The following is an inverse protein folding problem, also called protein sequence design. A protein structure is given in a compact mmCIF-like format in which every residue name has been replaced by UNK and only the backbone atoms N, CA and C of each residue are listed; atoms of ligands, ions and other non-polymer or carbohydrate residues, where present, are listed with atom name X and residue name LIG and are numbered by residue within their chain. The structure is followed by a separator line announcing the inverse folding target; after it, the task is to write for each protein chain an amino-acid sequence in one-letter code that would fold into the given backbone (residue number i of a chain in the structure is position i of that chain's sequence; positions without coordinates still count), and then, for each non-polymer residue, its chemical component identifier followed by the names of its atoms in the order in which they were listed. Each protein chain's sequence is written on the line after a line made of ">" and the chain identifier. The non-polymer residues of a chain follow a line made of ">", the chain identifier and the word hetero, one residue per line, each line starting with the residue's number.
data_IF_295104764501
#
_entry.id   IF_295104764501
#
_cell.length_a   1.000
_cell.length_b   1.000
_cell.length_c   1.000
_cell.angle_alpha   90.00
_cell.angle_beta   90.00
_cell.angle_gamma   90.00
#
_symmetry.space_group_name_H-M   'P 1'
#
loop_
_entity.id
_entity.type
_entity.pdbx_description
1 polymer ?
#
# COMPACT_ATOMS: atom_id res chain seq x y z
N UNK A 1 -47.18 33.66 -47.92
CA UNK A 1 -48.17 34.19 -46.53
C UNK A 1 -46.89 33.96 -45.73
N UNK A 2 -46.37 34.63 -44.97
CA UNK A 2 -45.17 34.04 -44.17
C UNK A 2 -45.44 34.07 -42.73
N UNK A 3 -44.96 34.10 -41.39
CA UNK A 3 -45.19 34.01 -40.03
C UNK A 3 -43.73 34.04 -39.69
N UNK A 4 -43.41 34.99 -39.48
CA UNK A 4 -41.85 35.13 -39.01
C UNK A 4 -42.40 35.14 -37.24
N UNK A 5 -40.83 34.48 -36.61
CA UNK A 5 -41.04 34.50 -35.02
C UNK A 5 -39.86 34.43 -34.98
N UNK A 6 -38.93 35.71 -34.81
CA UNK A 6 -38.13 36.00 -34.11
C UNK A 6 -38.06 35.51 -32.72
N UNK A 7 -36.65 35.21 -32.33
CA UNK A 7 -36.87 34.76 -30.70
C UNK A 7 -35.68 35.35 -30.52
N UNK A 8 -35.72 36.56 -29.15
CA UNK A 8 -34.46 38.03 -28.96
C UNK A 8 -33.23 36.93 -27.91
N UNK A 9 -32.26 37.81 -28.30
CA UNK A 9 -30.72 37.56 -27.20
C UNK A 9 -31.10 38.01 -26.51
N UNK A 10 -30.02 36.83 -25.62
CA UNK A 10 -29.90 36.95 -23.90
C UNK A 10 -28.21 37.00 -23.93
N UNK A 11 -28.25 38.37 -22.92
CA UNK A 11 -27.15 39.22 -22.99
C UNK A 11 -26.34 38.36 -21.79
N UNK A 12 -25.23 38.00 -21.83
CA UNK A 12 -24.18 36.90 -20.61
C UNK A 12 -23.08 38.18 -20.32
N UNK A 13 -23.39 38.45 -19.13
CA UNK A 13 -22.96 39.28 -17.92
C UNK A 13 -20.70 38.98 -18.63
N UNK A 14 -20.36 40.39 -18.53
CA UNK A 14 -18.97 39.66 -18.18
C UNK A 14 -18.19 39.56 -16.83
N UNK A 15 -17.20 38.24 -16.88
CA UNK A 15 -16.30 38.06 -15.94
C UNK A 15 -15.38 39.28 -15.44
N UNK A 16 -16.05 39.55 -13.71
CA UNK A 16 -15.15 40.68 -13.63
C UNK A 16 -13.78 40.07 -12.81
N UNK A 17 -13.18 40.71 -13.44
CA UNK A 17 -11.18 40.82 -12.82
C UNK A 17 -11.46 41.19 -11.71
N UNK A 18 -10.75 40.44 -10.26
CA UNK A 18 -9.73 41.13 -9.77
C UNK A 18 -10.27 40.87 -7.71
N UNK A 19 -8.76 39.68 -7.39
CA UNK A 19 -8.61 39.19 -6.28
C UNK A 19 -7.33 38.21 -6.10
N UNK A 20 -5.92 39.38 -6.16
CA UNK A 20 -5.16 38.56 -5.93
C UNK A 20 -4.77 38.44 -3.83
N UNK A 21 -5.11 37.31 -3.25
CA UNK A 21 -4.31 37.11 -2.24
C UNK A 21 -3.38 36.03 -1.91
N UNK A 22 -2.39 36.43 -1.41
CA UNK A 22 -1.31 35.77 -1.01
C UNK A 22 -1.58 34.56 0.29
N UNK A 23 -0.79 33.17 -0.63
CA UNK A 23 -0.16 32.55 0.49
C UNK A 23 0.78 32.03 0.02
N UNK A 24 1.97 32.43 0.26
CA UNK A 24 3.21 31.53 -0.24
C UNK A 24 3.57 30.44 1.24
N UNK A 25 3.17 29.68 0.94
CA UNK A 25 2.72 28.54 1.80
C UNK A 25 4.79 27.77 1.54
N UNK A 26 5.36 28.38 2.26
CA UNK A 26 6.87 27.59 2.40
C UNK A 26 6.58 25.97 2.25
N UNK A 27 6.76 25.33 1.31
CA UNK A 27 7.30 24.15 1.23
C UNK A 27 8.77 24.06 0.55
N UNK A 28 9.41 23.59 2.12
CA UNK A 28 10.86 23.54 1.48
C UNK A 28 12.00 22.83 2.71
N UNK A 29 12.41 22.23 2.50
CA UNK A 29 13.21 21.35 3.49
C UNK A 29 13.70 22.57 4.78
N UNK A 30 13.73 23.27 5.11
CA UNK A 30 13.74 24.27 6.05
C UNK A 30 12.66 23.73 7.42
N UNK A 31 11.73 23.80 6.63
CA UNK A 31 10.78 23.07 7.84
C UNK A 31 11.07 22.09 8.69
N UNK A 32 11.77 21.03 8.38
CA UNK A 32 12.68 19.99 8.88
C UNK A 32 13.57 20.21 9.76
N UNK A 33 14.53 21.25 9.49
CA UNK A 33 15.33 21.59 10.68
C UNK A 33 14.61 22.18 12.04
N UNK A 34 13.03 22.97 11.92
CA UNK A 34 12.68 23.75 13.11
C UNK A 34 11.82 22.45 14.14
N UNK A 35 11.71 21.31 13.52
CA UNK A 35 11.63 20.24 14.47
C UNK A 35 11.95 19.41 15.75
N UNK A 36 13.48 19.57 14.61
CA UNK A 36 14.88 18.81 16.06
C UNK A 36 15.11 19.66 17.08
N UNK A 37 14.92 20.95 16.96
CA UNK A 37 15.12 22.21 17.69
C UNK A 37 14.21 22.29 19.30
N UNK A 38 13.12 21.69 19.11
CA UNK A 38 12.04 22.18 19.71
C UNK A 38 11.67 20.74 20.73
N UNK A 39 12.36 19.36 19.87
CA UNK A 39 12.05 17.97 20.72
C UNK A 39 13.47 18.52 21.99
N UNK A 40 14.39 18.83 21.72
CA UNK A 40 15.60 18.64 22.91
C UNK A 40 15.27 19.56 24.07
N UNK A 41 14.37 20.52 24.30
CA UNK A 41 13.97 21.74 25.44
C UNK A 41 12.91 21.15 26.29
N UNK A 42 12.47 19.96 26.40
CA UNK A 42 11.40 19.17 26.53
C UNK A 42 12.08 18.05 27.85
N UNK A 43 13.26 18.04 27.75
CA UNK A 43 13.72 16.45 28.09
C UNK A 43 14.83 17.30 29.83
N UNK A 44 14.41 18.19 29.86
CA UNK A 44 15.40 19.16 31.38
C UNK A 44 14.57 19.97 32.32
N UNK A 45 13.73 19.60 32.63
CA UNK A 45 12.63 19.91 33.96
C UNK A 45 11.78 19.30 34.70
N UNK A 46 11.86 18.42 35.55
CA UNK A 46 11.05 17.69 36.67
C UNK A 46 12.35 17.46 37.67
N UNK A 47 12.59 18.04 38.85
CA UNK A 47 12.60 17.63 40.07
C UNK A 47 12.31 19.18 41.01
N UNK A 48 11.04 18.94 41.34
CA UNK A 48 10.27 19.66 42.65
C UNK A 48 9.36 18.70 43.33
N UNK A 49 9.79 18.67 44.85
CA UNK A 49 8.76 17.72 45.44
C UNK A 49 7.74 18.64 46.14
N UNK A 50 6.88 17.22 46.60
CA UNK A 50 5.48 18.21 47.36
C UNK A 50 4.76 17.36 48.38
N UNK A 51 5.26 17.19 49.64
CA UNK A 51 4.70 17.25 50.77
C UNK A 51 3.65 16.58 50.99
N UNK A 52 3.05 15.59 51.88
CA UNK A 52 1.66 14.95 51.91
C UNK A 52 0.85 16.21 52.89
N UNK A 53 -0.26 16.20 52.86
CA UNK A 53 -1.43 16.76 53.93
C UNK A 53 -2.17 15.21 54.06
N UNK A 54 -1.98 15.27 55.58
CA UNK A 54 -3.21 14.36 56.23
C UNK A 54 -4.49 15.12 56.04
N UNK A 55 -5.65 14.91 56.51
CA UNK A 55 -6.86 14.71 57.50
C UNK A 55 -7.90 14.05 57.06
N UNK A 56 -8.09 13.43 58.12
CA UNK A 56 -9.49 12.24 58.45
C UNK A 56 -10.64 12.69 58.33
N UNK A 57 -11.91 12.21 58.58
CA UNK A 57 -13.27 12.52 58.65
C UNK A 57 -14.20 11.59 58.09
N UNK A 58 -14.78 10.42 57.94
CA UNK A 58 -15.93 9.85 58.89
C UNK A 58 -17.23 10.11 58.70
N UNK A 59 -17.99 8.94 59.27
CA UNK A 59 -19.56 8.96 58.95
C UNK A 59 -20.19 9.19 58.00
N UNK A 60 -20.75 7.82 57.29
CA UNK A 60 -22.16 6.92 57.59
C UNK A 60 -23.50 7.36 58.05
N UNK A 61 -24.27 6.64 57.74
CA UNK A 61 -24.87 5.90 56.39
C UNK A 61 -26.57 5.92 55.97
N UNK A 62 -27.09 5.02 54.94
CA UNK A 62 -28.37 4.47 54.73
C UNK A 62 -29.25 4.34 53.46
N UNK A 63 -29.71 3.55 53.14
CA UNK A 63 -31.07 3.41 52.87
C UNK A 63 -30.48 2.77 51.51
N UNK A 64 -30.84 1.37 51.58
CA UNK A 64 -31.67 0.09 51.17
C UNK A 64 -33.03 0.44 49.75
N UNK A 65 -32.81 -0.99 49.30
CA UNK A 65 -33.93 -1.75 48.13
C UNK A 65 -32.97 -2.21 46.90
N UNK A 66 -32.67 -3.62 47.12
CA UNK A 66 -33.45 -4.63 47.12
C UNK A 66 -34.18 -5.31 45.82
N UNK A 67 -34.27 -6.07 45.39
CA UNK A 67 -35.00 -7.37 44.78
C UNK A 67 -34.44 -7.11 42.85
N UNK A 68 -34.02 -7.86 42.27
CA UNK A 68 -34.09 -9.38 42.43
C UNK A 68 -33.00 -9.99 41.23
N UNK A 69 -32.47 -11.67 41.63
CA UNK A 69 -31.67 -11.93 40.69
C UNK A 69 -32.47 -13.51 40.85
N UNK A 70 -32.75 -14.39 39.97
CA UNK A 70 -32.52 -15.57 39.97
C UNK A 70 -31.91 -16.02 38.42
N UNK A 71 -30.56 -16.27 38.04
CA UNK A 71 -29.92 -17.79 37.48
C UNK A 71 -30.45 -18.27 36.46
N UNK A 72 -29.98 -18.42 35.38
CA UNK A 72 -29.45 -19.31 34.73
C UNK A 72 -28.17 -19.94 34.31
N UNK A 73 -27.13 -20.44 34.95
CA UNK A 73 -26.85 -21.78 34.70
C UNK A 73 -26.15 -22.21 33.14
N UNK A 74 -24.48 -22.26 33.77
CA UNK A 74 -23.92 -22.69 32.95
C UNK A 74 -23.31 -23.83 33.60
N UNK A 75 -23.65 -24.68 33.47
CA UNK A 75 -22.94 -26.40 33.66
C UNK A 75 -23.01 -27.26 32.21
N UNK A 76 -21.64 -27.30 31.77
CA UNK A 76 -20.75 -28.63 32.55
C UNK A 76 -21.16 -30.03 32.97
N UNK A 77 -21.61 -30.63 32.00
CA UNK A 77 -21.86 -32.22 32.08
C UNK A 77 -20.42 -33.00 31.32
N UNK A 78 -19.77 -33.22 31.98
CA UNK A 78 -18.85 -34.42 31.48
C UNK A 78 -20.12 -35.80 31.64
N UNK A 79 -19.25 -36.85 31.13
CA UNK A 79 -18.94 -38.10 31.08
C UNK A 79 -20.56 -39.07 31.00
N UNK A 80 -20.64 -40.06 30.66
CA UNK A 80 -20.54 -41.53 31.06
C UNK A 80 -21.22 -42.22 29.99
N UNK A 81 -21.16 -43.35 30.28
CA UNK A 81 -21.59 -44.85 29.82
C UNK A 81 -21.87 -45.63 27.95
N UNK A 82 -21.40 -46.07 27.34
CA UNK A 82 -20.99 -47.45 27.55
C UNK A 82 -21.87 -48.51 27.48
N UNK A 83 -21.48 -49.21 26.16
CA UNK A 83 -22.03 -51.02 25.95
C UNK A 83 -23.26 -51.13 25.36
N UNK A 84 -22.98 -52.15 24.20
CA UNK A 84 -23.01 -53.07 24.07
C UNK A 84 -23.02 -53.37 22.46
N UNK A 85 -22.13 -54.08 22.03
CA UNK A 85 -21.98 -56.10 21.64
C UNK A 85 -22.82 -56.38 20.83
N UNK A 86 -22.44 -56.94 19.68
CA UNK A 86 -22.67 -57.29 18.70
C UNK A 86 -21.70 -57.63 17.40
N UNK A 87 -20.82 -57.61 16.89
CA UNK A 87 -20.52 -58.95 16.31
C UNK A 87 -20.52 -59.13 14.97
N UNK A 88 -19.16 -59.01 14.53
CA UNK A 88 -19.00 -59.05 12.95
C UNK A 88 -17.31 -59.66 13.24
N UNK A 89 -17.15 -60.69 12.27
CA UNK A 89 -15.84 -61.73 12.38
C UNK A 89 -15.50 -61.20 10.68
N UNK A 90 -14.70 -60.25 10.45
CA UNK A 90 -14.47 -60.41 8.92
C UNK A 90 -13.05 -60.31 8.98
N UNK A 91 -12.20 -61.44 8.22
CA UNK A 91 -11.22 -61.78 7.73
C UNK A 91 -10.02 -61.03 6.73
N UNK A 92 -8.82 -61.09 7.70
CA UNK A 92 -7.83 -60.09 7.21
C UNK A 92 -7.11 -60.01 6.09
N UNK A 93 -7.55 -59.96 4.26
CA UNK A 93 -6.81 -60.36 3.81
C UNK A 93 -6.72 -58.62 3.40
N UNK A 94 -5.51 -58.46 2.92
CA UNK A 94 -4.62 -57.88 2.22
C UNK A 94 -4.98 -56.08 2.01
N UNK A 95 -4.71 -55.27 2.89
CA UNK A 95 -4.27 -53.38 2.87
C UNK A 95 -3.14 -53.39 2.67
N UNK A 96 -2.96 -53.39 1.38
CA UNK A 96 -1.22 -52.84 0.65
C UNK A 96 -1.17 -51.17 1.14
N UNK A 97 -0.92 -51.03 2.63
CA UNK A 97 -0.12 -49.89 3.20
C UNK A 97 1.18 -49.56 2.39
N UNK A 98 0.94 -48.88 1.34
CA UNK A 98 1.75 -47.97 1.22
C UNK A 98 2.52 -47.35 2.13
N UNK A 99 3.66 -46.88 2.27
CA UNK A 99 4.05 -45.87 3.23
C UNK A 99 4.05 -44.66 2.80
N UNK A 100 3.92 -43.98 4.10
CA UNK A 100 3.72 -42.40 3.81
C UNK A 100 4.68 -41.79 3.00
N UNK A 101 4.80 -41.14 2.23
CA UNK A 101 5.81 -40.35 1.46
C UNK A 101 6.85 -39.48 2.30
N UNK A 102 8.09 -39.68 2.43
CA UNK A 102 8.82 -39.42 3.13
C UNK A 102 8.87 -37.55 3.03
N UNK A 103 8.71 -37.04 4.07
CA UNK A 103 8.96 -35.94 4.26
C UNK A 103 9.99 -34.91 3.34
N UNK A 104 10.38 -34.12 2.98
CA UNK A 104 11.74 -34.21 2.45
C UNK A 104 12.79 -33.56 3.26
N UNK A 105 13.79 -34.05 3.21
CA UNK A 105 14.67 -34.04 3.90
C UNK A 105 15.34 -32.23 4.10
N UNK A 106 15.35 -31.65 5.28
CA UNK A 106 16.09 -30.89 5.31
C UNK A 106 17.38 -30.48 4.48
N UNK A 107 18.07 -29.85 3.88
CA UNK A 107 19.21 -29.58 3.09
C UNK A 107 20.54 -29.31 4.53
N UNK A 108 21.42 -30.62 4.58
CA UNK A 108 22.57 -30.25 5.40
C UNK A 108 23.44 -28.92 4.73
N UNK A 109 23.98 -28.59 6.21
CA UNK A 109 24.85 -27.69 6.27
C UNK A 109 25.85 -27.59 4.97
N UNK A 110 26.33 -28.65 4.18
CA UNK A 110 27.55 -28.78 3.31
C UNK A 110 26.38 -28.88 1.71
N UNK A 111 25.61 -28.80 2.15
CA UNK A 111 24.23 -28.97 0.73
C UNK A 111 23.73 -27.25 0.54
N UNK A 112 23.63 -26.95 1.63
CA UNK A 112 23.38 -24.75 1.63
C UNK A 112 24.62 -24.71 1.21
N UNK A 113 25.67 -24.61 1.44
CA UNK A 113 26.94 -24.16 0.94
C UNK A 113 27.45 -24.25 -0.37
N UNK A 114 27.19 -25.48 -0.64
CA UNK A 114 27.28 -26.16 -2.38
C UNK A 114 26.33 -24.93 -3.41
N UNK A 115 24.91 -24.77 -2.66
CA UNK A 115 24.06 -24.05 -3.33
C UNK A 115 24.40 -22.43 -3.38
N UNK A 116 25.07 -22.09 -2.20
CA UNK A 116 25.59 -20.51 -2.23
C UNK A 116 26.60 -20.31 -2.94
N UNK A 117 28.00 -21.43 -3.04
CA UNK A 117 28.86 -21.27 -4.01
C UNK A 117 28.49 -21.23 -5.50
N UNK A 118 27.47 -21.98 -5.92
CA UNK A 118 26.64 -22.54 -7.11
C UNK A 118 26.35 -21.00 -7.34
N UNK A 119 25.27 -20.61 -7.04
CA UNK A 119 24.84 -19.06 -6.59
C UNK A 119 26.03 -17.92 -6.99
N UNK A 120 26.95 -17.95 -6.04
CA UNK A 120 28.13 -17.11 -6.46
C UNK A 120 28.65 -17.38 -7.58
N UNK A 121 29.08 -18.34 -7.92
CA UNK A 121 29.71 -18.96 -9.61
C UNK A 121 28.74 -18.59 -10.53
N UNK A 122 27.52 -18.26 -10.65
CA UNK A 122 26.22 -17.86 -11.47
C UNK A 122 26.32 -16.01 -11.72
N UNK A 123 26.69 -15.59 -10.50
CA UNK A 123 26.33 -14.16 -10.40
C UNK A 123 27.60 -13.75 -10.83
N UNK A 124 29.02 -14.51 -10.84
CA UNK A 124 30.53 -14.37 -11.21
C UNK A 124 29.88 -13.89 -12.94
N UNK A 125 29.60 -15.16 -13.27
CA UNK A 125 29.11 -15.19 -14.54
C UNK A 125 28.06 -14.47 -15.60
N UNK A 126 27.30 -14.08 -14.84
CA UNK A 126 26.84 -12.57 -14.84
C UNK A 126 27.14 -11.31 -15.41
N UNK A 127 28.17 -11.55 -14.15
CA UNK A 127 28.94 -9.94 -14.22
C UNK A 127 29.74 -9.65 -15.48
N UNK A 128 30.38 -11.09 -15.73
CA UNK A 128 31.59 -11.16 -16.66
C UNK A 128 30.71 -11.66 -17.90
N UNK A 129 29.68 -11.02 -18.33
CA UNK A 129 28.50 -10.78 -19.46
C UNK A 129 28.41 -9.59 -19.50
N UNK A 130 28.56 -8.83 -18.09
CA UNK A 130 28.04 -6.81 -18.23
C UNK A 130 29.78 -6.45 -18.52
N UNK A 131 30.32 -7.01 -17.98
CA UNK A 131 32.30 -6.64 -18.68
C UNK A 131 32.30 -7.03 -20.08
N UNK A 132 31.94 -7.38 -20.28
CA UNK A 132 32.60 -8.11 -21.73
C UNK A 132 31.44 -7.28 -22.90
N UNK A 133 30.86 -6.44 -22.92
CA UNK A 133 30.09 -5.47 -23.79
C UNK A 133 30.49 -3.81 -23.45
N UNK A 134 31.56 -3.93 -23.27
CA UNK A 134 32.32 -2.68 -23.32
C UNK A 134 32.73 -2.37 -24.39
N UNK A 135 32.24 -2.61 -25.84
CA UNK A 135 32.62 -2.46 -27.10
C UNK A 135 31.58 -1.78 -27.46
N UNK A 136 31.51 -0.19 -27.53
CA UNK A 136 31.21 0.76 -28.37
C UNK A 136 30.53 0.48 -29.84
N UNK A 137 28.87 0.02 -29.36
CA UNK A 137 27.90 -0.13 -30.62
C UNK A 137 27.27 1.17 -29.36
N UNK A 138 27.16 2.81 -29.95
CA UNK A 138 26.30 3.34 -29.75
C UNK A 138 24.89 2.81 -29.49
N UNK A 139 24.69 2.03 -27.81
CA UNK A 139 23.37 1.73 -27.28
C UNK A 139 22.17 2.77 -28.02
N UNK A 140 21.31 2.45 -28.78
CA UNK A 140 20.12 3.51 -29.54
C UNK A 140 19.68 4.61 -28.04
N UNK A 141 19.54 5.25 -28.34
CA UNK A 141 20.03 6.57 -27.02
C UNK A 141 18.34 6.26 -26.66
N UNK A 142 17.94 5.72 -25.13
CA UNK A 142 16.69 5.34 -24.72
C UNK A 142 15.83 6.61 -24.92
N UNK A 143 14.74 6.49 -25.78
CA UNK A 143 14.02 6.85 -26.47
C UNK A 143 12.45 7.37 -25.43
N UNK A 144 12.86 6.58 -24.29
CA UNK A 144 11.75 6.20 -23.34
C UNK A 144 12.13 7.86 -22.23
N UNK A 145 10.81 8.74 -22.12
CA UNK A 145 10.87 9.73 -20.73
C UNK A 145 11.57 9.08 -19.63
N UNK A 146 12.31 10.02 -19.41
CA UNK A 146 12.76 9.30 -17.53
C UNK A 146 11.51 9.80 -16.42
N UNK A 147 11.07 8.40 -16.16
CA UNK A 147 10.31 8.32 -15.16
C UNK A 147 10.39 9.60 -14.00
N UNK A 148 10.01 10.87 -13.57
CA UNK A 148 9.92 12.10 -12.70
C UNK A 148 10.01 11.59 -11.72
N UNK A 149 10.54 12.29 -10.36
CA UNK A 149 11.37 11.93 -9.11
C UNK A 149 9.84 11.93 -8.32
N UNK A 150 8.91 13.24 -9.09
CA UNK A 150 7.88 13.28 -8.26
C UNK A 150 6.65 12.39 -8.60
N UNK A 151 7.26 11.24 -9.24
CA UNK A 151 6.33 10.33 -9.48
C UNK A 151 6.47 9.00 -8.15
N UNK A 152 7.58 8.69 -8.18
CA UNK A 152 8.20 8.14 -7.09
C UNK A 152 7.57 8.66 -5.39
N UNK A 153 7.98 9.92 -5.13
CA UNK A 153 7.06 10.68 -4.05
C UNK A 153 6.02 10.82 -3.97
N UNK A 154 4.96 10.89 -5.45
CA UNK A 154 3.28 10.45 -5.49
C UNK A 154 3.33 8.65 -4.68
N UNK A 155 4.04 7.64 -5.27
CA UNK A 155 3.92 6.35 -4.50
C UNK A 155 4.42 5.76 -3.14
N UNK A 156 5.14 6.47 -3.11
CA UNK A 156 5.93 6.21 -1.64
C UNK A 156 5.44 7.09 -0.47
N UNK A 157 5.18 8.69 -0.54
CA UNK A 157 4.63 9.59 0.20
C UNK A 157 2.77 10.11 0.63
N UNK A 158 2.66 9.96 -0.78
CA UNK A 158 1.54 10.32 -1.32
C UNK A 158 1.75 12.38 -1.39
N UNK A 159 0.81 13.16 -1.57
CA UNK A 159 0.79 14.31 -1.65
C UNK A 159 -0.62 15.03 -1.37
N UNK A 160 -0.94 16.42 -0.90
CA UNK A 160 -2.24 16.84 -1.09
C UNK A 160 -1.92 17.54 -2.19
N UNK A 161 -3.29 17.66 -2.98
CA UNK A 161 -3.75 17.74 -4.35
C UNK A 161 -3.86 19.68 -3.82
N UNK A 162 -4.26 20.10 -5.20
CA UNK A 162 -4.40 21.52 -5.42
C UNK A 162 -5.79 21.70 -4.76
N UNK A 163 -6.55 20.85 -4.35
CA UNK A 163 -8.24 20.94 -4.25
C UNK A 163 -7.97 20.59 -2.72
N UNK A 164 -6.71 20.62 -1.83
CA UNK A 164 -6.97 20.09 -0.73
C UNK A 164 -6.95 18.45 -0.12
N UNK A 165 -6.89 17.41 -1.19
CA UNK A 165 -7.44 16.38 -0.38
C UNK A 165 -6.02 15.38 -0.96
N UNK A 166 -6.24 14.28 -0.26
CA UNK A 166 -4.90 13.39 -0.07
C UNK A 166 -4.66 12.38 -1.17
N UNK A 167 -3.55 12.35 -2.29
CA UNK A 167 -3.52 11.49 -3.13
C UNK A 167 -2.60 10.70 -3.18
N UNK A 168 -2.42 9.71 -4.09
CA UNK A 168 -1.13 8.69 -3.74
C UNK A 168 -0.91 8.20 -2.90
N UNK A 169 0.40 7.81 -2.63
CA UNK A 169 0.96 6.87 -1.38
C UNK A 169 -0.17 5.49 -1.70
N UNK A 170 0.40 4.64 -2.74
CA UNK A 170 0.43 3.01 -2.93
C UNK A 170 1.45 2.22 -2.27
N UNK A 171 2.47 2.76 -1.29
CA UNK A 171 3.22 1.43 -1.29
C UNK A 171 3.72 2.44 0.45
N UNK A 172 3.37 0.85 1.43
CA UNK A 172 4.15 1.25 2.70
C UNK A 172 5.28 0.44 3.18
N UNK A 173 6.58 1.08 2.80
CA UNK A 173 7.80 -0.47 3.00
C UNK A 173 7.54 -0.98 4.54
N UNK A 174 7.57 -1.96 4.23
CA UNK A 174 7.45 -3.11 5.47
C UNK A 174 6.55 -2.95 6.33
N UNK A 175 4.88 -2.35 5.42
CA UNK A 175 3.79 -2.32 6.34
C UNK A 175 4.02 -1.19 7.44
N UNK A 176 4.63 -0.03 7.43
CA UNK A 176 4.74 1.19 8.35
C UNK A 176 4.44 1.88 7.47
N UNK A 177 3.28 2.54 7.56
CA UNK A 177 3.20 4.59 6.81
C UNK A 177 3.82 5.42 7.62
N UNK A 178 4.26 6.46 7.22
CA UNK A 178 4.70 7.42 7.67
C UNK A 178 4.33 7.82 8.94
N UNK A 179 4.75 8.78 9.87
CA UNK A 179 3.54 9.70 11.38
C UNK A 179 2.51 10.30 10.79
N UNK A 180 2.40 10.73 9.59
CA UNK A 180 1.16 11.76 9.06
C UNK A 180 0.52 11.05 8.27
N UNK A 181 0.44 9.40 8.27
CA UNK A 181 -0.19 8.36 7.18
C UNK A 181 -0.62 7.68 8.09
N UNK A 182 -1.70 7.40 8.17
CA UNK A 182 -2.08 5.95 8.91
C UNK A 182 -3.40 4.79 7.71
N UNK A 183 -3.04 3.81 8.26
CA UNK A 183 -4.29 2.71 7.69
C UNK A 183 -5.41 2.66 8.73
N UNK A 184 -6.84 3.19 8.49
CA UNK A 184 -7.39 2.54 9.20
C UNK A 184 -8.18 1.18 8.58
N UNK A 185 -8.38 0.51 7.81
CA UNK A 185 -8.05 -0.77 7.20
C UNK A 185 -7.52 -0.70 6.21
N UNK A 186 -6.85 -2.78 6.44
CA UNK A 186 -6.53 -3.04 5.41
C UNK A 186 -7.25 -4.53 5.08
N UNK A 187 -7.17 -4.90 3.47
CA UNK A 187 -7.48 -5.68 3.02
C UNK A 187 -6.53 -7.37 3.42
N UNK A 188 -7.54 -8.46 3.06
CA UNK A 188 -6.05 -9.36 2.47
C UNK A 188 -5.15 -9.52 1.41
N UNK A 189 -4.22 -9.67 1.70
CA UNK A 189 -3.08 -9.34 0.66
C UNK A 189 -3.24 -10.64 -0.59
N UNK A 190 -2.87 -9.98 -2.09
CA UNK A 190 -3.50 -11.12 -3.12
C UNK A 190 -2.06 -12.30 -2.86
N UNK A 191 -2.41 -13.52 -3.90
CA UNK A 191 -0.85 -14.24 -3.98
C UNK A 191 0.28 -13.56 -4.11
N UNK A 192 0.15 -12.54 -4.65
CA UNK A 192 1.85 -11.55 -5.44
C UNK A 192 1.74 -10.43 -4.28
N UNK A 193 1.48 -10.40 -3.05
CA UNK A 193 1.42 -9.60 -2.06
C UNK A 193 0.83 -8.09 -1.69
N UNK A 194 0.06 -7.80 -3.15
CA UNK A 194 -0.84 -6.62 -3.18
C UNK A 194 -2.17 -6.82 -2.47
N UNK A 195 -2.66 -5.45 -1.63
CA UNK A 195 -3.87 -5.54 -0.71
C UNK A 195 -4.20 -3.97 -0.79
N UNK A 196 -5.57 -3.84 -0.58
CA UNK A 196 -6.59 -2.84 -0.62
C UNK A 196 -6.06 -2.13 0.82
N UNK A 197 -6.27 -0.94 0.90
CA UNK A 197 -6.35 -0.31 1.74
C UNK A 197 -7.24 1.37 2.08
N UNK A 198 -7.50 1.36 3.21
CA UNK A 198 -8.24 2.66 3.59
C UNK A 198 -7.07 3.67 4.47
N UNK A 199 -6.79 4.68 4.14
CA UNK A 199 -5.61 5.59 4.13
C UNK A 199 -6.14 6.94 4.27
N UNK A 200 -5.61 7.54 5.57
CA UNK A 200 -6.26 8.84 5.87
C UNK A 200 -4.55 9.53 6.14
N UNK A 201 -4.39 10.80 5.68
CA UNK A 201 -3.57 12.15 5.77
C UNK A 201 -3.92 12.68 6.73
N UNK A 202 -2.63 12.89 7.77
CA UNK A 202 -2.79 14.36 8.71
C UNK A 202 -2.62 15.42 8.13
N UNK A 203 -3.97 16.35 8.26
CA UNK A 203 -3.85 17.55 8.09
C UNK A 203 -3.96 18.77 9.18
N UNK A 204 -2.05 19.12 9.09
CA UNK A 204 -1.52 20.03 10.21
C UNK A 204 -2.21 21.04 10.03
N UNK A 205 -3.39 21.79 9.24
CA UNK A 205 -3.85 23.07 9.17
C UNK A 205 -5.21 22.81 10.01
N UNK A 206 -5.87 22.07 9.95
CA UNK A 206 -7.32 21.17 10.56
C UNK A 206 -6.98 21.02 11.76
N UNK A 207 -5.58 20.27 12.31
CA UNK A 207 -5.53 19.38 13.07
C UNK A 207 -6.39 17.81 13.02
N UNK A 208 -6.75 17.43 11.75
CA UNK A 208 -7.70 16.43 11.67
C UNK A 208 -7.25 15.13 10.48
N UNK A 209 -7.34 14.34 10.59
CA UNK A 209 -7.18 12.78 9.57
C UNK A 209 -8.04 12.59 8.65
N UNK A 210 -7.52 13.13 7.13
CA UNK A 210 -8.63 13.48 6.19
C UNK A 210 -8.68 11.80 5.43
N UNK A 211 -9.18 11.15 4.94
CA UNK A 211 -9.32 10.14 4.46
C UNK A 211 -9.34 10.56 2.60
N UNK A 212 -8.67 9.60 2.08
CA UNK A 212 -8.36 9.36 0.80
C UNK A 212 -9.72 9.78 0.28
N UNK A 213 -10.38 10.54 -1.46
CA UNK A 213 -11.28 10.55 -1.96
C UNK A 213 -12.07 8.60 -2.27
N UNK A 214 -10.74 8.21 -2.75
CA UNK A 214 -11.27 6.44 -2.97
C UNK A 214 -11.59 5.57 -1.61
N UNK A 215 -13.42 5.01 -1.94
CA UNK A 215 -12.82 4.61 -0.52
C UNK A 215 -11.97 3.37 -0.30
N UNK A 216 -11.32 2.58 -0.98
CA UNK A 216 -10.40 1.85 -1.04
C UNK A 216 -9.30 1.63 -1.96
N UNK A 217 -8.04 1.58 -1.76
CA UNK A 217 -7.23 2.15 -2.90
C UNK A 217 -6.28 0.51 -2.53
N UNK A 218 -5.25 -0.09 -3.74
CA UNK A 218 -4.23 -1.17 -3.74
C UNK A 218 -2.81 0.13 -3.78
N UNK A 219 -2.40 -1.20 -2.42
CA UNK A 219 -1.05 -1.19 -2.23
C UNK A 219 0.13 -2.15 -2.86
N UNK A 220 0.94 -1.74 -2.97
CA UNK A 220 2.30 -2.41 -2.83
C UNK A 220 2.63 -3.51 -2.12
N UNK A 221 3.59 -4.96 -2.01
CA UNK A 221 3.35 -5.62 -1.04
C UNK A 221 4.31 -4.87 -0.20
N UNK A 222 3.98 -5.12 1.40
CA UNK A 222 4.39 -4.57 2.21
C UNK A 222 6.26 -5.46 2.31
N UNK A 223 6.43 -6.46 1.81
CA UNK A 223 7.59 -6.86 1.18
C UNK A 223 8.96 -5.80 0.58
N UNK A 224 8.11 -5.03 -0.25
CA UNK A 224 8.99 -4.34 -0.44
C UNK A 224 9.13 -3.32 -0.19
N UNK A 225 10.44 -2.52 -0.39
CA UNK A 225 11.17 -1.63 -0.27
C UNK A 225 10.89 -0.90 -0.95
N UNK A 226 11.43 0.59 -0.73
CA UNK A 226 11.34 1.96 -1.67
C UNK A 226 11.88 1.62 -3.29
N UNK A 227 13.51 1.12 -3.21
CA UNK A 227 14.30 0.81 -4.09
C UNK A 227 13.46 -0.68 -4.79
N UNK A 228 12.86 -1.26 -4.57
CA UNK A 228 12.15 -2.46 -4.85
C UNK A 228 10.94 -2.13 -5.48
N UNK A 229 10.12 -0.66 -5.22
CA UNK A 229 9.20 -0.14 -5.41
C UNK A 229 9.74 0.46 -6.97
N UNK A 230 10.76 1.11 -7.01
CA UNK A 230 11.00 1.97 -8.23
C UNK A 230 12.06 1.56 -9.57
N UNK A 231 12.33 -0.08 -8.65
CA UNK A 231 12.92 -1.17 -9.47
C UNK A 231 12.17 -1.90 -10.42
N UNK A 232 10.45 -1.88 -9.73
CA UNK A 232 9.79 -2.50 -10.41
C UNK A 232 8.78 -1.65 -11.25
N UNK A 233 8.96 -0.36 -11.02
CA UNK A 233 7.91 0.46 -11.93
C UNK A 233 8.94 0.77 -13.27
N UNK A 234 10.47 1.24 -12.79
CA UNK A 234 11.02 1.33 -14.08
C UNK A 234 10.82 -0.09 -15.35
N UNK A 235 11.44 -1.34 -14.34
CA UNK A 235 11.40 -2.19 -15.44
C UNK A 235 10.00 -2.63 -16.16
N UNK A 236 9.18 -2.69 -15.53
CA UNK A 236 7.49 -2.35 -16.31
C UNK A 236 7.21 -1.54 -16.60
N UNK A 237 7.66 -0.32 -16.91
CA UNK A 237 7.24 0.59 -17.11
C UNK A 237 8.11 0.75 -18.69
N UNK A 238 9.45 0.48 -19.09
CA UNK A 238 10.33 -0.09 -19.85
C UNK A 238 9.66 -1.08 -20.60
N UNK A 239 9.27 -1.73 -20.25
CA UNK A 239 8.46 -3.13 -21.04
C UNK A 239 7.35 -2.79 -21.77
N UNK A 240 6.48 -2.18 -21.54
CA UNK A 240 4.88 -1.59 -21.47
C UNK A 240 5.28 -0.70 -22.57
N UNK A 241 6.50 0.38 -22.29
CA UNK A 241 6.80 1.39 -23.60
C UNK A 241 7.38 1.05 -24.31
N UNK A 242 7.84 -0.15 -24.36
CA UNK A 242 8.53 -0.80 -25.91
C UNK A 242 7.71 -1.12 -26.59
N UNK A 243 6.79 -2.29 -25.96
CA UNK A 243 5.20 -2.72 -26.19
C UNK A 243 4.37 -2.49 -26.55
N UNK A 244 3.71 -1.31 -25.95
CA UNK A 244 2.68 -0.94 -26.06
C UNK A 244 2.42 1.30 -26.98
N UNK A 245 3.39 1.36 -26.01
CA UNK A 245 3.82 3.32 -26.10
C UNK A 245 4.30 3.73 -27.41
N UNK A 246 5.50 3.02 -27.41
CA UNK A 246 6.13 3.52 -28.76
C UNK A 246 5.06 3.59 -29.86
N UNK A 247 4.67 2.08 -29.97
CA UNK A 247 3.98 2.11 -31.25
C UNK A 247 3.05 2.87 -31.54
N UNK A 248 2.11 3.28 -29.97
CA UNK A 248 1.25 3.74 -30.68
C UNK A 248 1.58 5.13 -30.74
N UNK A 249 2.82 6.00 -30.34
CA UNK A 249 3.25 7.30 -30.58
C UNK A 249 3.61 7.20 -31.85
N UNK A 250 4.33 6.24 -32.54
CA UNK A 250 4.62 5.90 -33.92
C UNK A 250 3.42 6.24 -34.76
N UNK A 251 2.48 5.57 -34.10
CA UNK A 251 1.13 5.82 -34.95
C UNK A 251 0.33 7.37 -34.44
N UNK A 252 1.02 8.07 -33.88
CA UNK A 252 0.27 9.03 -33.82
C UNK A 252 -1.03 9.48 -32.74
N UNK A 253 -1.30 7.71 -31.95
CA UNK A 253 -2.00 8.09 -31.06
C UNK A 253 -2.07 8.68 -30.11
N UNK A 254 -3.08 8.79 -28.96
CA UNK A 254 -3.15 9.46 -27.53
C UNK A 254 -3.29 8.34 -26.82
N UNK A 255 -1.98 8.07 -26.39
CA UNK A 255 -1.90 7.08 -24.99
C UNK A 255 -2.10 7.73 -23.89
N UNK A 256 -2.39 8.91 -23.69
CA UNK A 256 -2.99 9.18 -22.19
C UNK A 256 -4.49 8.74 -21.27
N UNK A 257 -4.60 8.24 -22.38
CA UNK A 257 -6.35 7.59 -21.74
C UNK A 257 -6.42 5.69 -22.18
N UNK A 258 -5.45 5.45 -22.30
CA UNK A 258 -5.01 3.79 -22.60
C UNK A 258 -4.97 3.54 -20.62
N UNK A 259 -5.93 2.14 -20.75
CA UNK A 259 -5.25 1.59 -19.72
C UNK A 259 -3.88 0.54 -19.67
N UNK A 260 -2.89 0.82 -19.24
CA UNK A 260 -1.39 0.36 -19.87
C UNK A 260 -1.11 -0.73 -18.36
N UNK A 261 -1.02 -1.77 -18.60
CA UNK A 261 -0.40 -2.22 -17.66
C UNK A 261 0.60 -3.76 -18.18
N UNK A 262 1.60 -3.96 -16.93
CA UNK A 262 2.26 -4.86 -17.17
C UNK A 262 2.57 -5.43 -15.37
N UNK A 263 3.64 -6.55 -15.68
CA UNK A 263 3.71 -7.47 -14.69
C UNK A 263 5.03 -7.09 -13.97
N UNK A 264 5.35 -7.25 -12.77
CA UNK A 264 7.15 -7.77 -11.98
C UNK A 264 6.95 -8.28 -11.17
N UNK A 265 7.36 -9.53 -10.70
CA UNK A 265 7.54 -10.51 -9.51
C UNK A 265 6.18 -11.58 -9.11
N UNK A 266 4.77 -10.93 -10.35
CA UNK A 266 3.63 -11.51 -10.40
C UNK A 266 2.75 -10.20 -9.89
N UNK A 267 3.13 -9.01 -9.41
CA UNK A 267 2.33 -7.95 -8.96
C UNK A 267 1.92 -7.13 -10.43
N UNK A 268 0.59 -7.01 -10.37
CA UNK A 268 0.34 -6.43 -11.65
C UNK A 268 0.01 -4.62 -11.53
N UNK A 269 0.81 -4.16 -12.77
CA UNK A 269 1.15 -2.95 -12.28
C UNK A 269 0.40 -1.94 -13.33
N UNK A 270 -0.65 -0.90 -12.81
CA UNK A 270 -1.33 -0.18 -13.96
C UNK A 270 -0.36 1.51 -14.17
N UNK A 271 -0.23 1.76 -15.20
CA UNK A 271 0.07 3.36 -15.53
C UNK A 271 -0.46 4.21 -15.79
N UNK A 272 -0.59 5.58 -15.54
CA UNK A 272 -1.01 6.38 -16.30
C UNK A 272 -0.13 7.97 -16.71
N UNK A 273 -0.23 7.47 -17.71
CA UNK A 273 0.94 8.34 -18.45
C UNK A 273 0.47 9.81 -19.25
N UNK A 274 1.23 10.71 -19.77
CA UNK A 274 0.78 11.97 -20.42
C UNK A 274 1.22 11.28 -22.01
N UNK A 275 0.46 12.30 -23.03
CA UNK A 275 0.76 12.02 -24.49
C UNK A 275 2.11 12.00 -25.04
N UNK A 276 3.05 12.26 -24.16
CA UNK A 276 4.49 11.81 -24.71
C UNK A 276 4.84 10.36 -24.17
N UNK A 277 3.87 9.90 -23.62
CA UNK A 277 4.43 8.52 -22.72
C UNK A 277 4.94 8.52 -21.21
N UNK A 278 5.07 9.89 -20.92
CA UNK A 278 5.94 10.07 -19.59
C UNK A 278 5.01 9.42 -18.20
N UNK A 279 5.15 9.05 -17.46
CA UNK A 279 4.79 8.24 -16.40
C UNK A 279 4.10 9.35 -15.51
N UNK A 280 3.27 9.56 -15.17
CA UNK A 280 1.79 10.10 -14.19
C UNK A 280 1.94 9.64 -12.79
N UNK A 281 1.79 8.39 -13.04
CA UNK A 281 1.13 7.79 -11.61
C UNK A 281 1.45 6.16 -12.16
N UNK A 282 1.99 5.16 -11.33
CA UNK A 282 1.72 4.26 -11.32
C UNK A 282 1.41 3.79 -10.18
N UNK A 283 0.44 2.66 -9.99
CA UNK A 283 0.03 1.64 -8.74
C UNK A 283 -0.65 0.39 -9.15
N UNK A 284 -0.31 -0.67 -8.20
CA UNK A 284 -0.23 -2.19 -8.68
C UNK A 284 -2.12 -2.22 -8.47
N UNK A 285 -2.38 -3.48 -9.37
CA UNK A 285 -3.46 -3.75 -9.15
C UNK A 285 -4.03 -5.15 -8.83
N UNK A 286 -5.55 -5.75 -8.07
CA UNK A 286 -5.42 -6.46 -8.00
C UNK A 286 -6.33 -7.71 -9.08
N UNK A 287 -5.74 -8.75 -8.98
CA UNK A 287 -6.44 -9.69 -10.44
C UNK A 287 -7.74 -10.02 -10.20
N UNK A 288 -8.39 -10.25 -9.03
CA UNK A 288 -9.38 -9.98 -8.67
C UNK A 288 -10.91 -9.01 -9.50
N UNK A 289 -10.07 -7.99 -9.52
CA UNK A 289 -10.98 -6.28 -10.24
C UNK A 289 -11.56 -7.17 -12.14
N UNK A 290 -10.78 -8.09 -12.68
CA UNK A 290 -11.18 -8.34 -14.12
C UNK A 290 -12.25 -9.13 -14.39
N UNK A 291 -13.33 -9.84 -13.72
CA UNK A 291 -14.19 -10.73 -13.80
C UNK A 291 -15.33 -9.76 -13.62
N UNK A 292 -15.50 -8.72 -13.63
CA UNK A 292 -16.78 -8.01 -13.78
C UNK A 292 -16.57 -6.50 -14.83
N UNK A 293 -16.87 -7.65 -16.04
CA UNK A 293 -16.54 -6.48 -17.74
C UNK A 293 -17.10 -7.34 -18.49
#
# INVERSE_FOLDING_TARGET
>A
MPRDLSAPSADLPEPLSGAADRTDRISGPEAKARLLDLATRRAGDASEPVDPVDSAGSVDPGRSGSRDVPHSRAESKAQALDRRVLGDQVSPADVDRSPPAALPREPTSAERKAALLDWAHERAKRSDQVAASDTDTARPADRRPPIPEKTFNHLLDGEWSRKGRPVGFHSAPGGVPPPDRRFTWTGEPSRSGEYEAKVEFWDESAAEWRPKKVPTHTMFPDSWNAEKVREAVEETYGEVYDQKIAPALEEGRDVSKEILVGSHDGVQIQFYVGPDGTVRTAFPIKEDLRDES
#
